data_IF_402752972314
#
_entry.id   IF_402752972314
#
_cell.length_a   1.000
_cell.length_b   1.000
_cell.length_c   1.000
_cell.angle_alpha   90.00
_cell.angle_beta   90.00
_cell.angle_gamma   90.00
#
_symmetry.space_group_name_H-M   'P 1'
#
loop_
_entity.id
_entity.type
_entity.pdbx_description
1 polymer ?
#
# COMPACT_ATOMS: atom_id res chain seq x y z
N UNK A 1 9.79 0.45 20.58
CA UNK A 1 10.06 1.70 20.17
C UNK A 1 10.43 1.75 18.97
N UNK A 2 11.19 1.11 18.04
CA UNK A 2 11.41 1.77 16.75
C UNK A 2 10.20 1.21 16.24
N UNK A 3 9.27 0.18 16.64
CA UNK A 3 7.90 0.04 15.51
C UNK A 3 6.79 1.33 15.66
N UNK A 4 6.80 1.86 16.89
CA UNK A 4 6.11 2.99 17.43
C UNK A 4 5.57 4.26 16.52
N UNK A 5 7.18 4.48 15.90
CA UNK A 5 8.13 5.28 15.46
C UNK A 5 7.56 5.59 14.21
N UNK A 6 6.95 4.27 13.43
CA UNK A 6 6.90 4.51 11.90
C UNK A 6 5.59 3.90 11.38
N UNK A 7 4.78 3.68 12.59
CA UNK A 7 3.69 3.20 12.57
C UNK A 7 2.68 4.24 13.35
N UNK A 8 3.06 4.70 14.62
CA UNK A 8 2.05 5.55 15.64
C UNK A 8 2.54 6.34 15.98
N UNK A 9 3.57 7.59 15.62
CA UNK A 9 4.16 8.29 16.89
C UNK A 9 3.49 8.65 17.93
N UNK A 10 1.49 8.77 17.65
CA UNK A 10 1.41 8.92 19.34
C UNK A 10 1.64 8.25 20.55
N UNK A 11 1.91 6.57 20.02
CA UNK A 11 2.87 5.79 21.25
C UNK A 11 4.04 6.00 21.25
N UNK A 12 4.24 7.01 22.71
CA UNK A 12 5.40 7.12 23.70
C UNK A 12 6.26 6.10 23.85
N UNK A 13 7.31 5.95 24.30
CA UNK A 13 8.27 4.70 25.00
C UNK A 13 7.84 4.92 26.54
N UNK A 14 7.19 6.01 26.81
CA UNK A 14 6.51 5.73 28.56
C UNK A 14 4.85 4.88 28.62
N UNK A 15 4.66 5.33 27.43
CA UNK A 15 3.04 4.36 27.09
C UNK A 15 3.57 2.98 27.02
N UNK A 16 4.72 2.30 26.73
CA UNK A 16 5.22 0.77 25.86
C UNK A 16 5.39 0.29 27.51
N UNK A 17 6.21 1.06 28.54
CA UNK A 17 6.51 0.98 29.51
C UNK A 17 5.28 0.97 31.02
N UNK A 18 4.85 1.60 30.82
CA UNK A 18 3.99 1.81 31.88
C UNK A 18 2.26 1.11 31.59
N UNK A 19 2.06 1.00 30.28
CA UNK A 19 0.69 0.33 29.93
C UNK A 19 1.35 -0.38 28.48
N UNK A 20 1.29 -1.22 28.88
CA UNK A 20 2.42 -2.20 27.75
C UNK A 20 1.39 -2.79 26.81
N UNK A 21 0.13 -3.27 27.35
CA UNK A 21 -0.96 -3.72 26.42
C UNK A 21 -1.69 -3.28 25.58
N UNK A 22 -1.94 -1.65 26.52
CA UNK A 22 -3.01 -0.79 25.69
C UNK A 22 -2.05 -0.48 24.75
N UNK A 23 -0.70 0.10 24.78
CA UNK A 23 0.36 0.65 23.55
C UNK A 23 0.41 -0.70 22.59
N UNK A 24 0.59 -1.80 22.97
CA UNK A 24 0.51 -2.86 22.11
C UNK A 24 -0.54 -3.13 21.17
N UNK A 25 -1.67 -2.71 21.83
CA UNK A 25 -3.46 -3.00 21.00
C UNK A 25 -3.05 -1.59 19.88
N UNK A 26 -2.99 -0.32 20.41
CA UNK A 26 -2.70 1.06 19.82
C UNK A 26 -1.87 0.69 18.42
N UNK A 27 -0.75 0.44 18.96
CA UNK A 27 0.10 0.13 17.63
C UNK A 27 -0.34 -0.88 16.48
N UNK A 28 -0.89 -2.26 17.41
CA UNK A 28 -1.74 -3.41 16.00
C UNK A 28 -2.70 -2.74 15.16
N UNK A 29 -3.23 -2.26 15.88
CA UNK A 29 -4.91 -1.45 15.24
C UNK A 29 -4.35 0.05 14.27
N UNK A 30 -2.76 0.44 14.65
CA UNK A 30 -2.59 1.53 14.11
C UNK A 30 -2.29 0.65 12.66
N UNK A 31 -2.12 -0.44 11.77
CA UNK A 31 -1.35 -0.54 10.87
C UNK A 31 -2.63 -0.54 9.71
N UNK A 32 -2.56 0.66 9.61
CA UNK A 32 -3.95 1.44 8.57
C UNK A 32 -3.91 0.35 7.32
N UNK A 33 -2.46 -0.30 6.44
CA UNK A 33 -2.55 -0.85 5.19
C UNK A 33 -3.65 -2.46 5.26
N UNK A 34 -3.75 -2.88 6.32
CA UNK A 34 -4.33 -3.88 6.36
C UNK A 34 -5.75 -4.19 7.36
N UNK A 35 -5.87 -2.84 7.76
CA UNK A 35 -7.40 -2.97 8.22
C UNK A 35 -8.81 -2.92 7.52
N UNK A 36 -8.99 -1.84 6.80
CA UNK A 36 -10.44 -1.93 6.35
C UNK A 36 -10.09 -1.25 4.75
N UNK A 37 -11.27 -1.42 4.37
CA UNK A 37 -10.69 -0.44 2.66
C UNK A 37 -10.82 0.85 2.18
N UNK A 38 -12.21 1.21 3.39
CA UNK A 38 -12.06 2.66 3.31
C UNK A 38 -10.75 3.33 3.83
N UNK A 39 -9.87 2.97 4.76
CA UNK A 39 -9.53 3.35 5.36
C UNK A 39 -7.88 3.55 4.61
N UNK A 40 -7.76 2.33 3.72
CA UNK A 40 -6.46 2.35 2.72
C UNK A 40 -6.83 3.05 1.46
N UNK A 41 -8.33 3.48 0.60
CA UNK A 41 -8.54 4.63 -0.07
C UNK A 41 -8.12 5.82 0.39
N UNK A 42 -8.25 6.00 1.24
CA UNK A 42 -8.10 7.66 2.09
C UNK A 42 -6.33 7.66 2.20
N UNK A 43 -6.13 6.47 2.88
CA UNK A 43 -4.48 6.95 3.65
C UNK A 43 -3.45 6.42 1.55
N UNK A 44 -3.78 5.82 1.28
CA UNK A 44 -3.52 6.13 -0.33
C UNK A 44 -3.41 6.96 -0.94
N UNK A 45 -4.29 8.29 -0.99
CA UNK A 45 -4.97 9.28 -1.70
C UNK A 45 -4.03 10.63 -0.76
N UNK A 46 -3.59 10.16 0.41
CA UNK A 46 -3.46 11.67 0.96
C UNK A 46 -2.10 11.26 0.95
N UNK A 47 -1.37 10.08 0.69
CA UNK A 47 0.28 9.15 0.78
C UNK A 47 0.43 10.15 -0.84
N UNK A 48 -0.20 9.88 -2.33
CA UNK A 48 0.08 10.53 -3.53
C UNK A 48 -0.16 11.89 -3.03
N UNK A 49 -0.49 12.79 -2.56
CA UNK A 49 -0.89 14.04 -2.21
C UNK A 49 0.59 14.52 -1.42
N UNK A 50 0.41 14.15 -0.80
CA UNK A 50 1.80 14.53 0.48
C UNK A 50 3.21 14.50 0.03
N UNK A 51 3.22 13.26 -1.24
CA UNK A 51 4.17 12.78 -1.72
C UNK A 51 4.56 13.26 -3.20
N UNK A 52 3.70 13.95 -3.73
CA UNK A 52 3.81 14.22 -5.18
C UNK A 52 4.06 13.16 -6.17
N UNK A 53 3.45 12.19 -6.09
CA UNK A 53 3.32 10.66 -6.67
C UNK A 53 2.31 10.91 -8.03
N UNK A 54 3.20 10.83 -9.04
CA UNK A 54 2.83 10.78 -10.20
C UNK A 54 1.83 9.56 -10.59
N UNK A 55 1.82 8.17 -9.84
CA UNK A 55 1.41 7.16 -10.17
C UNK A 55 1.74 5.98 -9.07
N UNK A 56 0.44 4.91 -8.95
CA UNK A 56 0.84 3.82 -8.01
C UNK A 56 1.48 2.13 -8.95
N UNK A 57 2.09 1.57 -8.30
CA UNK A 57 2.28 0.59 -8.56
C UNK A 57 1.75 -0.37 -7.58
N UNK A 58 0.83 -1.37 -7.70
CA UNK A 58 0.95 -2.59 -6.49
C UNK A 58 0.98 -3.43 -7.00
N UNK A 59 1.70 -4.12 -5.78
CA UNK A 59 1.40 -5.83 -5.68
C UNK A 59 0.52 -6.75 -5.40
N UNK A 60 -0.04 -7.64 -6.45
CA UNK A 60 -0.39 -8.74 -5.65
C UNK A 60 0.07 -9.79 -5.63
N UNK A 61 0.55 -10.08 -4.34
CA UNK A 61 0.93 -11.50 -4.16
C UNK A 61 0.43 -12.37 -3.92
N UNK A 62 0.45 -13.17 -4.67
CA UNK A 62 -0.37 -13.98 -4.63
C UNK A 62 -0.59 -15.15 -3.03
N UNK A 63 0.63 -15.10 -2.79
CA UNK A 63 0.95 -16.02 -0.78
C UNK A 63 -0.08 -14.97 0.03
N UNK A 64 0.07 -13.49 -0.14
CA UNK A 64 -0.89 -12.56 0.65
C UNK A 64 -1.39 -12.25 0.53
N UNK A 65 -2.90 -12.87 0.67
CA UNK A 65 -4.12 -12.31 0.79
C UNK A 65 -4.92 -11.32 1.27
N UNK A 66 -4.31 -11.48 2.71
CA UNK A 66 -4.71 -9.96 3.15
C UNK A 66 -4.17 -8.26 2.29
N UNK A 67 -3.66 -8.79 2.25
CA UNK A 67 -2.45 -7.70 0.95
C UNK A 67 -3.14 -7.04 0.43
N UNK A 68 -3.54 -8.51 -1.14
CA UNK A 68 -3.89 -8.16 -2.16
C UNK A 68 -5.89 -8.44 -2.73
N UNK A 69 -6.47 -8.71 -1.08
CA UNK A 69 -8.03 -8.30 -1.03
C UNK A 69 -7.97 -6.97 -1.12
N UNK A 70 -9.17 -6.99 -1.84
CA UNK A 70 -10.00 -5.47 -2.31
C UNK A 70 -8.49 -4.58 -2.67
N UNK A 71 -7.42 -5.30 -3.74
CA UNK A 71 -6.89 -4.47 -4.51
C UNK A 71 -6.71 -3.79 -5.80
N UNK A 72 -8.24 -4.78 -6.24
CA UNK A 72 -8.52 -3.90 -7.28
C UNK A 72 -9.93 -3.15 -7.45
N UNK A 73 -10.71 -2.89 -6.09
CA UNK A 73 -11.40 -1.90 -6.04
C UNK A 73 -10.41 -0.84 -5.39
N UNK A 74 -9.94 -0.91 -5.13
CA UNK A 74 -8.71 0.46 -4.34
C UNK A 74 -8.18 1.37 -5.22
N UNK A 75 -7.97 0.23 -6.24
CA UNK A 75 -7.45 1.10 -8.18
C UNK A 75 -8.31 1.16 -8.19
N UNK A 76 -9.74 0.81 -8.79
CA UNK A 76 -10.62 1.19 -9.42
C UNK A 76 -11.36 3.15 -8.77
N UNK A 77 -11.33 2.78 -7.06
CA UNK A 77 -11.16 3.79 -6.45
C UNK A 77 -10.46 5.24 -7.17
N UNK A 78 -9.05 5.13 -7.13
CA UNK A 78 -8.07 5.68 -7.40
C UNK A 78 -7.92 6.55 -8.45
N UNK A 79 -8.53 5.41 -9.81
CA UNK A 79 -8.42 5.67 -11.03
C UNK A 79 -9.42 6.61 -11.01
N UNK A 80 -11.30 6.24 -10.27
CA UNK A 80 -12.15 6.97 -10.89
C UNK A 80 -12.99 7.94 -10.33
N UNK A 81 -12.20 8.07 -9.30
CA UNK A 81 -12.83 9.18 -8.11
C UNK A 81 -11.37 10.26 -7.74
N UNK A 82 -10.22 9.64 -7.81
CA UNK A 82 -9.17 10.91 -8.16
C UNK A 82 -7.93 10.86 -9.13
N UNK A 83 -8.51 10.62 -9.92
CA UNK A 83 -7.50 10.12 -11.60
C UNK A 83 -6.24 10.02 -10.70
N UNK A 84 -5.77 9.18 -10.12
CA UNK A 84 -4.40 8.84 -10.00
C UNK A 84 -4.07 7.44 -10.45
N UNK A 85 -3.35 7.40 -11.57
CA UNK A 85 -2.96 6.46 -12.86
C UNK A 85 -2.41 5.27 -11.56
N UNK A 86 -2.66 3.80 -11.78
CA UNK A 86 -2.62 2.81 -10.83
C UNK A 86 -2.80 1.61 -11.85
N UNK A 87 -1.36 0.82 -11.76
CA UNK A 87 -0.87 -0.62 -11.93
C UNK A 87 -1.29 -1.57 -11.10
N UNK A 88 -1.60 -2.94 -11.35
CA UNK A 88 -1.69 -3.63 -10.50
C UNK A 88 -0.50 -4.63 -11.36
N UNK A 89 0.31 -5.46 -11.09
CA UNK A 89 1.37 -6.26 -10.90
C UNK A 89 1.32 -8.09 -10.47
N UNK A 90 1.20 -8.36 -10.75
CA UNK A 90 0.56 -9.68 -10.28
C UNK A 90 2.40 -11.10 -10.09
N UNK A 91 2.74 -11.04 -8.98
CA UNK A 91 3.86 -12.07 -8.78
C UNK A 91 4.10 -12.76 -7.18
N UNK A 92 4.52 -13.50 -6.61
CA UNK A 92 4.83 -14.38 -5.60
C UNK A 92 6.22 -13.82 -5.06
N UNK A 93 6.07 -13.76 -3.29
CA UNK A 93 7.45 -12.96 -3.08
C UNK A 93 8.48 -14.42 -2.69
N UNK A 94 8.12 -15.47 -2.48
CA UNK A 94 8.71 -16.98 -2.45
C UNK A 94 8.48 -17.98 -3.61
N UNK A 95 7.33 -17.58 -4.55
CA UNK A 95 7.49 -18.54 -4.95
C UNK A 95 7.79 -18.28 -6.61
N UNK A 96 9.15 -18.68 -7.25
CA UNK A 96 9.82 -18.10 -8.31
C UNK A 96 8.64 -18.55 -10.28
N UNK A 97 8.17 -19.49 -9.73
CA UNK A 97 7.26 -20.03 -10.79
C UNK A 97 5.84 -19.10 -10.90
N UNK A 98 6.28 -17.77 -10.65
CA UNK A 98 4.70 -17.50 -10.09
C UNK A 98 5.52 -15.78 -10.93
N UNK A 99 6.44 -15.78 -11.21
CA UNK A 99 7.49 -14.24 -11.60
C UNK A 99 7.16 -14.42 -12.86
N UNK A 100 7.01 -13.80 -14.00
CA UNK A 100 7.49 -12.99 -15.00
C UNK A 100 7.95 -11.73 -15.40
N UNK A 101 9.54 -11.88 -15.69
CA UNK A 101 10.27 -10.83 -16.02
C UNK A 101 9.67 -9.73 -16.96
N UNK A 102 9.59 -10.88 -18.38
CA UNK A 102 9.15 -10.08 -19.48
C UNK A 102 8.33 -9.67 -19.30
N UNK A 103 6.91 -10.01 -18.66
CA UNK A 103 5.71 -9.66 -18.97
C UNK A 103 5.79 -8.28 -17.97
N UNK A 104 6.03 -8.27 -16.53
CA UNK A 104 6.19 -7.35 -15.93
C UNK A 104 6.94 -6.06 -16.14
N UNK A 105 8.08 -6.43 -16.91
CA UNK A 105 8.56 -5.36 -17.36
C UNK A 105 7.85 -4.51 -18.32
N UNK A 106 7.36 -5.40 -19.78
CA UNK A 106 6.40 -4.35 -20.62
C UNK A 106 5.42 -3.95 -20.15
N UNK A 107 4.67 -4.41 -18.79
CA UNK A 107 3.72 -3.62 -18.09
C UNK A 107 4.18 -2.56 -17.69
N UNK A 108 5.23 -2.69 -16.64
CA UNK A 108 5.89 -1.73 -16.48
C UNK A 108 6.17 -0.51 -17.71
N UNK A 109 6.87 -0.91 -17.87
CA UNK A 109 7.00 0.31 -19.65
C UNK A 109 6.05 1.11 -20.04
N UNK A 110 5.00 -0.07 -20.16
CA UNK A 110 3.58 0.82 -20.94
C UNK A 110 3.41 1.51 -20.05
N UNK A 111 3.33 1.50 -18.53
CA UNK A 111 2.84 2.49 -17.19
C UNK A 111 3.48 3.19 -17.34
N UNK A 112 4.71 3.75 -17.34
CA UNK A 112 5.69 4.71 -17.61
C UNK A 112 5.48 5.53 -18.82
N UNK A 113 5.04 5.31 -19.74
CA UNK A 113 4.43 6.26 -20.87
C UNK A 113 3.76 6.41 -20.91
N UNK A 114 2.30 5.87 -20.48
CA UNK A 114 1.09 6.69 -19.86
C UNK A 114 1.68 7.79 -18.90
N UNK A 115 2.18 7.65 -17.67
CA UNK A 115 2.42 8.84 -16.87
C UNK A 115 3.49 9.94 -17.29
N UNK A 116 4.49 9.79 -18.70
CA UNK A 116 5.07 10.55 -19.37
C UNK A 116 3.76 11.51 -20.12
N UNK A 117 3.10 10.79 -20.44
CA UNK A 117 1.80 11.88 -21.53
C UNK A 117 0.83 12.42 -20.60
N UNK A 118 0.42 12.04 -19.44
CA UNK A 118 -0.23 12.75 -18.43
C UNK A 118 0.34 14.51 -17.63
N UNK A 119 2.05 14.66 -18.39
CA UNK A 119 2.63 15.76 -17.86
C UNK A 119 2.71 16.79 -18.95
#
# INVERSE_FOLDING_TARGET
YAFSKYMNPDVTKEMVLNSPIEAMAELMMSFWYVYDLETRKKKFVETVREYNIDGIIMHENLSCRPNSCGMYDLKRNLMEEHDIPSLIISSDMNDPRKFNAEQLSNQIESFIEILRKRK
#
